data_IF_122143272157
#
_entry.id   IF_122143272157
#
_cell.length_a   1.000
_cell.length_b   1.000
_cell.length_c   1.000
_cell.angle_alpha   90.00
_cell.angle_beta   90.00
_cell.angle_gamma   90.00
#
_symmetry.space_group_name_H-M   'P 1'
#
loop_
_entity.id
_entity.type
_entity.pdbx_description
1 polymer ?
#
# COMPACT_ATOMS: atom_id res chain seq x y z
N UNK A 1 -36.76 -26.73 79.40
CA UNK A 1 -38.49 -26.69 79.11
C UNK A 1 -38.63 -27.42 78.23
N UNK A 2 -39.42 -28.06 77.39
CA UNK A 2 -40.77 -28.95 76.97
C UNK A 2 -40.63 -27.83 75.33
N UNK A 3 -39.69 -29.23 74.46
CA UNK A 3 -40.63 -30.38 73.96
C UNK A 3 -41.58 -29.81 73.00
N UNK A 4 -41.90 -30.23 71.81
CA UNK A 4 -43.09 -30.41 70.78
C UNK A 4 -42.29 -31.04 69.57
N UNK A 5 -42.38 -31.94 69.48
CA UNK A 5 -42.56 -32.64 68.00
C UNK A 5 -43.96 -32.64 67.35
N UNK A 6 -43.89 -32.82 66.03
CA UNK A 6 -44.84 -33.14 64.80
C UNK A 6 -44.44 -33.56 64.13
N UNK A 7 -43.99 -34.60 63.33
CA UNK A 7 -44.84 -36.17 62.44
C UNK A 7 -45.66 -35.67 61.27
N UNK A 8 -45.25 -36.43 60.36
CA UNK A 8 -45.72 -36.72 58.93
C UNK A 8 -45.95 -35.63 57.49
N UNK A 9 -45.74 -36.02 57.16
CA UNK A 9 -46.18 -37.02 55.60
C UNK A 9 -45.23 -36.79 54.30
N UNK A 10 -45.31 -38.59 53.80
CA UNK A 10 -44.24 -38.54 52.93
C UNK A 10 -45.66 -39.08 51.91
N UNK A 11 -45.07 -37.99 50.70
CA UNK A 11 -45.41 -38.45 49.52
C UNK A 11 -44.60 -38.46 48.25
N UNK A 12 -44.77 -39.70 47.94
CA UNK A 12 -43.95 -39.90 46.82
C UNK A 12 -44.96 -39.70 45.37
N UNK A 13 -44.15 -38.59 44.45
CA UNK A 13 -44.64 -38.92 43.00
C UNK A 13 -43.25 -39.16 42.17
N UNK A 14 -43.77 -40.27 41.82
CA UNK A 14 -42.89 -40.49 40.75
C UNK A 14 -43.16 -39.60 39.33
N UNK A 15 -42.42 -38.98 39.17
CA UNK A 15 -42.68 -38.16 37.59
C UNK A 15 -41.36 -38.39 36.75
N UNK A 16 -42.16 -39.21 35.54
CA UNK A 16 -41.47 -39.80 34.45
C UNK A 16 -40.75 -38.89 34.04
N UNK A 17 -39.66 -38.89 33.65
CA UNK A 17 -38.20 -38.42 32.82
C UNK A 17 -38.48 -38.32 31.32
N UNK A 18 -38.85 -36.78 31.17
CA UNK A 18 -38.84 -36.31 29.95
C UNK A 18 -37.37 -35.46 29.77
N UNK A 19 -36.54 -36.10 29.38
CA UNK A 19 -35.40 -34.82 29.02
C UNK A 19 -35.62 -34.41 27.70
N UNK A 20 -35.28 -33.16 27.63
CA UNK A 20 -35.59 -32.21 26.83
C UNK A 20 -34.00 -32.99 25.98
N UNK A 21 -34.40 -33.11 24.48
CA UNK A 21 -32.98 -33.23 23.77
C UNK A 21 -32.52 -32.08 23.67
N UNK A 22 -31.56 -31.38 23.92
CA UNK A 22 -30.49 -30.58 23.49
C UNK A 22 -30.21 -30.54 21.73
N UNK A 23 -31.43 -29.75 21.14
CA UNK A 23 -30.77 -29.60 19.78
C UNK A 23 -29.92 -28.48 19.81
N UNK A 24 -28.46 -28.68 19.71
CA UNK A 24 -27.71 -28.46 19.57
C UNK A 24 -27.92 -27.39 18.60
N UNK A 25 -28.10 -26.08 18.60
CA UNK A 25 -28.39 -24.96 17.22
C UNK A 25 -27.04 -24.48 16.45
N UNK A 26 -26.93 -25.09 15.61
CA UNK A 26 -25.46 -25.32 14.72
C UNK A 26 -25.79 -23.76 14.74
N UNK A 27 -24.55 -22.64 15.38
CA UNK A 27 -25.24 -21.07 14.96
C UNK A 27 -24.66 -21.42 13.01
N UNK A 28 -25.24 -20.79 12.29
CA UNK A 28 -24.83 -20.32 11.10
C UNK A 28 -23.64 -19.88 10.77
N UNK A 29 -22.89 -20.80 9.84
CA UNK A 29 -21.44 -20.21 9.78
C UNK A 29 -21.46 -18.81 9.40
N UNK A 30 -20.97 -17.95 9.74
CA UNK A 30 -20.77 -16.46 9.71
C UNK A 30 -20.14 -16.90 8.46
N UNK A 31 -20.73 -15.88 7.08
CA UNK A 31 -19.98 -15.65 5.80
C UNK A 31 -18.82 -15.34 5.76
N UNK A 32 -17.90 -15.93 5.23
CA UNK A 32 -16.59 -15.65 5.27
C UNK A 32 -16.48 -14.16 4.46
N UNK A 33 -16.05 -13.80 5.67
CA UNK A 33 -15.86 -12.09 5.78
C UNK A 33 -14.63 -11.29 4.36
N UNK A 34 -15.34 -10.66 3.83
CA UNK A 34 -14.62 -10.50 2.44
C UNK A 34 -13.24 -10.21 2.62
N UNK A 35 -12.34 -10.83 2.17
CA UNK A 35 -10.88 -10.80 2.22
C UNK A 35 -10.46 -9.70 2.34
N UNK A 36 -10.04 -8.69 2.89
CA UNK A 36 -9.44 -7.11 2.47
C UNK A 36 -8.78 -7.63 1.41
N UNK A 37 -8.61 -6.18 0.51
CA UNK A 37 -7.45 -6.12 -0.39
C UNK A 37 -6.34 -6.24 0.34
N UNK A 38 -5.15 -6.51 -0.46
CA UNK A 38 -3.56 -6.71 0.09
C UNK A 38 -2.79 -6.44 -1.37
N UNK A 39 -1.80 -5.67 -1.00
CA UNK A 39 -0.75 -5.41 -2.19
C UNK A 39 0.11 -5.60 -1.82
N UNK A 40 0.89 -6.91 -2.64
CA UNK A 40 2.03 -7.20 -2.41
C UNK A 40 3.24 -6.47 -3.17
N UNK A 41 4.47 -5.79 -2.44
CA UNK A 41 5.13 -4.88 -2.60
C UNK A 41 6.57 -6.06 -3.16
N UNK A 42 6.71 -5.73 -4.19
CA UNK A 42 8.55 -6.65 -4.49
C UNK A 42 8.93 -5.20 -5.41
N UNK A 43 10.53 -5.73 -4.71
CA UNK A 43 11.76 -4.90 -5.23
C UNK A 43 11.04 -5.20 -7.08
N UNK A 44 11.49 -4.04 -7.85
CA UNK A 44 11.47 -4.03 -8.94
C UNK A 44 12.74 -4.68 -9.73
N UNK A 45 13.88 -4.54 -9.22
CA UNK A 45 15.08 -5.09 -9.61
C UNK A 45 15.58 -5.87 -8.10
N UNK A 46 15.79 -7.17 -8.61
CA UNK A 46 16.89 -7.88 -7.24
C UNK A 46 17.67 -8.55 -8.03
N UNK A 47 18.79 -8.85 -7.28
CA UNK A 47 20.30 -9.48 -7.65
C UNK A 47 20.26 -10.46 -7.72
N UNK A 48 20.68 -11.45 -8.08
CA UNK A 48 20.98 -13.06 -8.32
C UNK A 48 21.49 -13.49 -7.30
N UNK A 49 21.01 -14.24 -6.50
CA UNK A 49 21.72 -14.78 -4.88
C UNK A 49 22.04 -14.01 -4.02
N UNK A 50 21.71 -12.85 -4.23
CA UNK A 50 21.79 -11.20 -2.79
C UNK A 50 20.39 -11.62 -2.33
N UNK A 51 20.27 -11.68 -0.90
CA UNK A 51 18.68 -11.02 -0.38
C UNK A 51 18.17 -9.52 -0.44
N UNK A 52 16.20 -9.87 -0.21
CA UNK A 52 16.16 -8.80 -0.48
C UNK A 52 14.98 -9.04 0.35
N UNK A 53 14.04 -7.60 0.16
CA UNK A 53 12.96 -7.85 1.45
C UNK A 53 11.70 -7.64 0.64
N UNK A 54 10.52 -7.88 0.38
CA UNK A 54 9.40 -8.05 0.26
C UNK A 54 8.21 -7.36 1.19
N UNK A 55 7.13 -6.70 0.90
CA UNK A 55 6.48 -6.56 2.26
C UNK A 55 4.91 -6.88 1.51
N UNK A 56 3.71 -6.93 2.18
CA UNK A 56 2.54 -7.18 1.88
C UNK A 56 1.82 -5.97 2.93
N UNK A 57 0.88 -4.94 1.86
CA UNK A 57 0.04 -3.97 2.65
C UNK A 57 -1.79 -4.49 2.73
N UNK A 58 -2.12 -3.78 3.74
CA UNK A 58 -3.64 -3.97 3.75
C UNK A 58 -4.29 -2.98 3.30
N UNK A 59 -5.40 -2.43 3.34
CA UNK A 59 -6.40 -1.92 2.24
C UNK A 59 -6.02 -0.58 2.91
N UNK A 60 -5.82 -0.40 3.71
CA UNK A 60 -5.39 1.00 4.85
C UNK A 60 -3.91 1.20 4.75
N UNK A 61 -3.30 0.41 3.34
CA UNK A 61 -1.73 0.88 3.55
C UNK A 61 -0.71 0.37 4.45
N UNK A 62 -1.38 0.09 5.05
CA UNK A 62 -0.80 -0.95 6.79
C UNK A 62 0.69 -2.17 6.33
N UNK A 63 1.85 -2.47 6.97
CA UNK A 63 2.02 -3.58 6.81
C UNK A 63 1.03 -4.94 7.31
N UNK A 64 0.97 -5.60 6.47
CA UNK A 64 0.10 -7.32 7.17
C UNK A 64 0.94 -8.22 7.29
N UNK A 65 0.85 -8.87 8.11
CA UNK A 65 1.84 -10.10 8.89
C UNK A 65 1.46 -11.25 8.58
N UNK A 66 1.99 -12.27 8.16
CA UNK A 66 1.45 -13.55 8.01
C UNK A 66 0.66 -13.92 6.66
N UNK A 67 1.29 -13.27 5.82
CA UNK A 67 0.34 -13.30 4.50
C UNK A 67 1.51 -14.11 3.56
N UNK A 68 0.94 -15.42 3.06
CA UNK A 68 1.29 -16.29 2.29
C UNK A 68 1.88 -15.97 0.61
N UNK A 69 3.13 -15.81 0.17
CA UNK A 69 3.16 -15.13 -1.11
C UNK A 69 4.06 -16.80 -1.61
N UNK A 70 3.10 -16.62 -2.98
CA UNK A 70 3.74 -17.65 -3.84
C UNK A 70 4.30 -17.34 -5.16
N UNK A 71 5.89 -17.49 -5.25
CA UNK A 71 6.65 -17.38 -6.36
C UNK A 71 6.21 -17.95 -7.69
N UNK A 72 6.40 -18.02 -8.77
CA UNK A 72 6.53 -18.62 -10.08
C UNK A 72 7.59 -19.43 -10.50
N UNK A 73 8.38 -20.03 -9.18
CA UNK A 73 9.57 -20.60 -9.27
C UNK A 73 8.81 -21.95 -8.38
N UNK A 74 8.14 -21.85 -7.94
CA UNK A 74 7.02 -22.37 -6.79
C UNK A 74 7.62 -22.46 -5.40
N UNK A 75 8.12 -21.38 -5.34
CA UNK A 75 9.24 -20.94 -3.11
C UNK A 75 7.46 -20.54 -3.48
N UNK A 76 7.59 -20.76 -1.47
CA UNK A 76 6.48 -20.22 -0.86
C UNK A 76 6.96 -18.80 0.23
N UNK A 77 6.73 -18.18 0.65
CA UNK A 77 7.18 -17.59 1.63
C UNK A 77 6.07 -16.73 2.51
N UNK A 78 6.15 -16.68 3.82
CA UNK A 78 5.10 -15.58 4.47
C UNK A 78 5.71 -14.69 5.38
N UNK A 79 4.93 -13.41 5.04
CA UNK A 79 5.60 -12.41 5.87
C UNK A 79 5.59 -12.33 7.41
N UNK A 80 6.70 -12.08 8.47
CA UNK A 80 6.77 -12.06 9.59
C UNK A 80 6.30 -11.12 10.31
N UNK A 81 6.49 -11.00 11.51
CA UNK A 81 5.12 -9.95 12.62
C UNK A 81 5.26 -8.83 11.95
N UNK A 82 6.12 -7.76 11.31
CA UNK A 82 6.20 -7.16 10.76
C UNK A 82 5.68 -6.49 9.16
N UNK A 83 4.88 -7.81 9.19
CA UNK A 83 4.52 -7.80 7.77
C UNK A 83 5.67 -8.17 6.48
N UNK A 84 6.65 -8.05 6.41
CA UNK A 84 7.52 -8.30 5.47
C UNK A 84 7.88 -9.38 5.65
N UNK A 85 8.64 -9.74 4.92
CA UNK A 85 9.87 -11.05 4.73
C UNK A 85 10.68 -10.84 3.76
N UNK A 86 11.94 -10.99 4.40
CA UNK A 86 13.25 -11.16 4.18
C UNK A 86 13.68 -12.63 2.57
N UNK A 87 14.13 -12.87 1.44
CA UNK A 87 13.96 -13.95 0.64
C UNK A 87 15.75 -13.90 0.11
N UNK A 88 16.19 -14.76 -0.47
CA UNK A 88 17.04 -14.48 -1.38
C UNK A 88 16.76 -15.09 -2.67
N UNK A 89 17.17 -14.03 -3.15
CA UNK A 89 16.54 -13.91 -4.93
C UNK A 89 17.43 -15.82 -5.71
N UNK A 90 16.46 -15.99 -6.50
CA UNK A 90 17.36 -17.11 -7.06
C UNK A 90 18.27 -16.48 -7.90
N UNK A 91 19.24 -17.73 -8.57
CA UNK A 91 20.43 -17.43 -8.95
C UNK A 91 20.01 -17.20 -10.53
N UNK A 92 19.43 -18.27 -11.29
CA UNK A 92 19.31 -17.73 -12.91
C UNK A 92 18.68 -16.16 -13.02
N UNK A 93 19.01 -15.60 -13.86
CA UNK A 93 18.94 -14.22 -13.83
C UNK A 93 17.42 -14.12 -15.17
N UNK A 94 16.65 -13.28 -14.65
CA UNK A 94 15.24 -13.60 -15.55
C UNK A 94 14.00 -12.40 -14.79
N UNK A 95 12.97 -13.10 -15.53
CA UNK A 95 11.66 -12.66 -14.55
C UNK A 95 11.02 -13.07 -13.24
N UNK A 96 11.12 -13.05 -12.38
CA UNK A 96 9.85 -13.66 -11.28
C UNK A 96 9.04 -13.27 -10.93
N UNK A 97 7.54 -13.70 -10.87
CA UNK A 97 6.41 -13.31 -10.17
C UNK A 97 6.26 -13.92 -9.30
N UNK A 98 5.67 -12.70 -8.18
CA UNK A 98 5.31 -13.24 -7.11
C UNK A 98 3.39 -12.79 -7.06
N UNK A 99 2.74 -13.85 -5.93
CA UNK A 99 1.12 -13.19 -6.06
C UNK A 99 1.02 -14.12 -4.25
N UNK A 100 -0.06 -13.31 -3.87
CA UNK A 100 -0.49 -13.68 -2.65
C UNK A 100 -1.54 -14.60 -2.83
N UNK A 101 -1.29 -15.97 -2.00
CA UNK A 101 -1.89 -16.92 -1.86
C UNK A 101 -3.42 -16.83 -1.83
N UNK A 102 -4.07 -17.35 -3.03
CA UNK A 102 -5.58 -17.61 -3.16
C UNK A 102 -6.05 -16.05 -3.51
N UNK A 103 -5.54 -15.66 -3.75
CA UNK A 103 -5.32 -13.91 -4.64
C UNK A 103 -5.08 -14.22 -6.07
N UNK A 104 -6.44 -12.99 -6.90
CA UNK A 104 -5.87 -12.69 -8.15
C UNK A 104 -4.37 -11.67 -8.43
N UNK A 105 -4.13 -11.55 -9.45
CA UNK A 105 -2.62 -10.78 -9.62
C UNK A 105 -1.87 -11.00 -9.20
N UNK A 106 -0.83 -10.63 -9.81
CA UNK A 106 0.86 -10.91 -9.48
C UNK A 106 1.74 -9.05 -9.84
N UNK A 107 2.97 -9.60 -9.07
CA UNK A 107 3.48 -8.12 -9.26
C UNK A 107 5.55 -8.97 -9.91
N UNK A 108 5.86 -8.55 -10.74
CA UNK A 108 6.98 -9.08 -11.79
C UNK A 108 8.29 -8.61 -11.14
N UNK A 109 8.84 -8.87 -10.70
CA UNK A 109 10.68 -8.28 -10.11
C UNK A 109 11.65 -9.03 -11.61
N UNK A 110 12.70 -8.08 -11.59
CA UNK A 110 13.63 -8.42 -12.44
C UNK A 110 14.86 -9.22 -11.50
N UNK A 111 15.14 -10.19 -12.04
CA UNK A 111 16.50 -10.86 -11.23
C UNK A 111 18.04 -10.53 -12.55
N UNK A 112 18.66 -9.41 -11.67
CA UNK A 112 19.82 -8.91 -12.98
C UNK A 112 20.95 -9.68 -11.97
N UNK A 113 22.56 -9.72 -13.12
CA UNK A 113 23.21 -10.69 -12.64
C UNK A 113 24.09 -9.86 -11.98
N UNK A 114 24.68 -10.44 -10.61
CA UNK A 114 26.16 -9.62 -10.15
C UNK A 114 26.80 -8.78 -10.50
N UNK A 115 27.11 -9.06 -11.92
CA UNK A 115 28.39 -7.95 -12.28
C UNK A 115 27.19 -6.77 -12.93
N UNK A 116 25.97 -6.64 -12.75
CA UNK A 116 25.08 -5.25 -13.34
C UNK A 116 25.09 -4.78 -11.90
N UNK A 117 24.93 -5.35 -10.99
CA UNK A 117 24.85 -4.70 -9.54
C UNK A 117 26.56 -3.99 -8.65
N UNK A 118 27.16 -4.58 -9.42
CA UNK A 118 28.52 -4.53 -8.96
C UNK A 118 29.02 -3.03 -8.81
N UNK A 119 28.33 -2.41 -7.22
CA UNK A 119 29.49 -1.11 -7.69
C UNK A 119 30.18 -0.68 -5.95
N UNK A 120 31.21 -0.28 -6.26
CA UNK A 120 31.85 0.21 -4.92
C UNK A 120 31.49 1.00 -4.11
N UNK A 121 30.27 2.27 -4.64
CA UNK A 121 30.01 3.04 -3.75
C UNK A 121 27.90 2.81 -3.82
N UNK A 122 27.54 3.60 -2.70
CA UNK A 122 26.48 3.49 -2.83
C UNK A 122 25.58 4.97 -3.55
N UNK A 123 24.96 4.53 -4.59
CA UNK A 123 24.44 5.35 -5.24
C UNK A 123 23.04 5.47 -5.66
N UNK A 124 22.23 6.63 -5.58
CA UNK A 124 20.92 6.75 -5.90
C UNK A 124 20.80 7.17 -7.63
N UNK A 125 20.38 6.37 -8.56
CA UNK A 125 20.26 6.63 -9.80
C UNK A 125 19.36 7.05 -10.34
N UNK A 126 18.13 6.91 -9.59
CA UNK A 126 16.59 7.67 -10.04
C UNK A 126 15.83 7.50 -8.74
N UNK A 127 14.94 8.97 -8.64
CA UNK A 127 13.62 8.66 -7.83
C UNK A 127 12.41 9.34 -8.65
N UNK A 128 11.79 9.57 -7.70
CA UNK A 128 10.66 10.46 -8.46
C UNK A 128 11.16 12.04 -8.54
N UNK A 129 10.72 13.12 -9.72
CA UNK A 129 10.88 14.43 -9.24
C UNK A 129 9.86 15.17 -8.19
N UNK A 130 9.09 14.53 -8.54
CA UNK A 130 7.63 14.74 -7.30
C UNK A 130 7.09 13.84 -7.31
N UNK A 131 6.81 13.41 -5.83
CA UNK A 131 6.01 12.65 -4.82
C UNK A 131 5.00 12.93 -4.21
N UNK A 132 4.47 12.37 -3.56
CA UNK A 132 2.98 12.60 -3.23
C UNK A 132 3.59 12.67 -1.71
N UNK A 133 2.80 13.04 0.03
CA UNK A 133 3.30 12.77 1.13
C UNK A 133 2.66 11.49 1.39
N UNK A 134 2.06 10.89 0.98
CA UNK A 134 0.55 9.69 1.46
C UNK A 134 0.90 8.70 0.77
N UNK A 135 1.83 8.51 -0.23
CA UNK A 135 2.14 7.26 -0.94
C UNK A 135 3.30 6.99 -1.03
N UNK A 136 3.91 5.85 -1.28
CA UNK A 136 4.90 5.01 -1.41
C UNK A 136 5.46 5.53 -2.87
N UNK A 137 7.00 5.70 -2.70
CA UNK A 137 7.76 5.88 -4.28
C UNK A 137 9.10 4.81 -4.26
N UNK A 138 9.87 4.54 -5.22
CA UNK A 138 10.80 3.66 -5.70
C UNK A 138 11.74 4.78 -5.81
N UNK A 139 12.94 4.44 -5.01
CA UNK A 139 14.35 4.89 -5.41
C UNK A 139 14.88 3.68 -6.10
N UNK A 140 15.83 4.15 -6.96
CA UNK A 140 16.33 3.25 -8.03
C UNK A 140 18.05 3.67 -7.68
N UNK A 141 19.13 2.62 -7.73
CA UNK A 141 20.29 3.21 -6.97
C UNK A 141 21.53 1.15 -7.43
N UNK A 142 22.00 1.84 -6.44
CA UNK A 142 22.81 0.71 -6.06
C UNK A 142 24.03 0.56 -4.70
N UNK A 143 24.19 -0.70 -4.69
CA UNK A 143 24.95 -0.41 -3.12
C UNK A 143 23.32 -0.33 -2.13
N UNK A 144 22.51 -0.46 -1.74
CA UNK A 144 21.59 -0.40 -0.86
C UNK A 144 21.56 -1.85 0.08
N UNK A 145 21.39 -2.01 1.04
CA UNK A 145 20.99 -3.24 1.83
C UNK A 145 19.91 -4.31 1.28
N UNK A 146 20.18 -5.29 1.41
CA UNK A 146 18.60 -6.45 0.83
C UNK A 146 17.85 -6.53 2.07
N UNK A 147 18.23 -6.33 3.11
CA UNK A 147 17.40 -6.20 4.40
C UNK A 147 17.11 -4.67 4.43
N UNK A 148 15.39 -4.42 4.53
CA UNK A 148 15.01 -3.27 4.38
C UNK A 148 15.53 -2.65 5.93
N UNK A 149 15.52 -2.92 7.00
CA UNK A 149 15.62 -2.79 8.45
C UNK A 149 17.08 -1.82 8.54
N UNK A 150 18.17 -2.62 7.42
CA UNK A 150 19.53 -2.27 7.41
C UNK A 150 19.39 -0.90 6.75
N UNK A 151 18.55 -0.28 5.71
CA UNK A 151 18.82 0.84 5.45
C UNK A 151 18.25 2.07 5.82
N UNK A 152 18.64 3.31 6.19
CA UNK A 152 18.18 4.41 6.83
C UNK A 152 17.98 5.03 5.60
N UNK A 153 17.16 5.78 5.89
CA UNK A 153 16.19 6.41 4.65
C UNK A 153 16.02 7.65 5.56
N UNK A 154 15.83 9.09 4.90
CA UNK A 154 15.79 9.69 5.83
C UNK A 154 14.92 11.41 4.37
N UNK A 155 14.28 11.37 4.79
CA UNK A 155 13.45 12.69 3.68
C UNK A 155 13.21 14.34 4.47
N UNK A 156 14.22 15.26 4.00
CA UNK A 156 14.82 16.30 4.67
C UNK A 156 15.34 15.96 6.05
N UNK A 157 14.99 15.98 7.41
CA UNK A 157 15.26 16.08 8.90
C UNK A 157 14.61 14.68 9.15
N UNK A 158 13.42 14.26 8.65
CA UNK A 158 12.59 12.85 9.14
C UNK A 158 12.90 11.73 8.28
N UNK A 159 13.05 10.44 9.44
CA UNK A 159 13.22 9.37 9.10
C UNK A 159 11.92 8.52 8.06
N UNK A 160 12.17 8.22 7.30
CA UNK A 160 11.35 7.44 6.05
C UNK A 160 11.19 6.11 6.74
N UNK A 161 9.92 5.55 6.23
CA UNK A 161 9.79 3.86 6.22
C UNK A 161 10.08 2.84 4.83
N UNK A 162 11.25 2.18 5.23
CA UNK A 162 11.41 1.35 3.85
C UNK A 162 10.84 -0.12 3.72
N UNK A 163 9.74 0.12 3.12
CA UNK A 163 8.76 -1.14 3.18
C UNK A 163 9.50 -2.50 2.32
N UNK A 164 9.83 -2.26 1.44
CA UNK A 164 10.61 -3.04 0.28
C UNK A 164 12.18 -2.81 0.15
N UNK A 165 12.84 -3.78 0.09
CA UNK A 165 14.02 -3.51 -0.15
C UNK A 165 15.23 -4.64 -1.03
N UNK A 166 15.89 -4.07 -2.07
CA UNK A 166 17.25 -5.03 -2.93
C UNK A 166 18.33 -4.40 -2.95
N UNK A 167 19.35 -4.88 -3.14
CA UNK A 167 20.77 -4.11 -3.53
C UNK A 167 20.59 -2.69 -4.72
N UNK A 168 19.37 -3.06 -5.70
CA UNK A 168 19.31 -1.66 -6.58
C UNK A 168 17.83 -1.04 -6.52
N UNK A 169 16.95 -1.34 -5.44
CA UNK A 169 15.75 -0.88 -5.21
C UNK A 169 15.32 -0.96 -4.11
N UNK A 170 14.66 0.70 -3.90
CA UNK A 170 13.76 0.51 -2.15
C UNK A 170 12.50 0.99 -2.70
N UNK A 171 11.26 0.97 -1.89
CA UNK A 171 10.26 1.35 -1.95
C UNK A 171 10.39 1.85 -0.48
N UNK A 172 9.60 3.15 -0.76
CA UNK A 172 9.64 4.11 0.56
C UNK A 172 8.46 4.79 1.10
N UNK A 173 8.41 4.90 2.52
CA UNK A 173 6.70 5.51 2.44
C UNK A 173 7.26 6.93 3.60
N UNK A 174 7.38 8.19 3.00
CA UNK A 174 7.23 9.37 3.31
C UNK A 174 6.95 9.65 5.06
N UNK A 175 7.56 10.10 5.85
CA UNK A 175 7.11 10.02 7.38
C UNK A 175 5.38 11.09 7.17
N UNK A 176 5.01 11.24 8.19
CA UNK A 176 3.97 11.76 8.53
C UNK A 176 3.82 13.47 8.88
N UNK A 177 5.10 13.70 9.04
CA UNK A 177 5.67 15.17 9.57
C UNK A 177 6.30 16.06 8.85
N UNK A 178 6.49 15.47 7.68
CA UNK A 178 6.83 15.87 6.27
C UNK A 178 6.02 16.49 5.62
N UNK A 179 6.62 18.29 5.60
CA UNK A 179 5.46 19.32 4.90
C UNK A 179 5.69 19.53 3.72
N UNK A 180 4.74 19.83 2.68
CA UNK A 180 4.91 19.81 1.09
C UNK A 180 5.65 20.81 0.72
N UNK A 181 6.76 20.18 -0.18
CA UNK A 181 7.68 21.10 -0.75
C UNK A 181 9.33 20.18 -0.98
N UNK A 182 10.29 20.67 -1.32
CA UNK A 182 11.49 20.39 -1.97
C UNK A 182 11.96 19.83 -0.30
N UNK A 183 12.41 18.71 -0.65
CA UNK A 183 13.28 17.97 0.35
C UNK A 183 14.51 17.46 -0.38
N UNK A 184 15.56 17.44 0.42
CA UNK A 184 16.87 16.14 -0.10
C UNK A 184 16.82 14.80 0.42
N UNK A 185 16.17 13.61 0.08
CA UNK A 185 16.48 12.29 0.00
C UNK A 185 18.06 11.93 -0.19
N UNK A 186 18.52 11.35 1.22
CA UNK A 186 19.49 10.55 1.34
C UNK A 186 19.15 8.74 1.88
N UNK A 187 20.11 8.11 1.79
CA UNK A 187 20.01 6.70 1.99
C UNK A 187 21.68 6.07 2.76
N UNK A 188 21.07 5.99 3.49
CA UNK A 188 22.53 4.89 3.82
C UNK A 188 22.26 3.63 4.62
N UNK A 189 23.52 2.94 4.86
CA UNK A 189 23.23 1.95 4.96
C UNK A 189 24.88 0.98 5.30
N UNK A 190 24.91 0.38 6.05
CA UNK A 190 26.64 -0.65 6.52
C UNK A 190 27.82 0.18 6.57
N UNK A 191 27.39 1.88 7.26
CA UNK A 191 28.34 2.69 6.76
C UNK A 191 29.16 3.71 5.77
N UNK A 192 28.08 3.17 4.97
CA UNK A 192 27.98 3.87 3.15
C UNK A 192 26.91 4.66 3.08
N UNK A 193 27.03 5.97 2.54
CA UNK A 193 26.12 6.82 2.08
C UNK A 193 26.01 7.01 0.65
N UNK A 194 24.74 7.22 0.16
CA UNK A 194 24.44 7.64 -1.19
C UNK A 194 24.63 9.19 -1.17
N UNK A 195 25.31 9.85 -2.25
CA UNK A 195 25.03 11.37 -2.29
C UNK A 195 23.52 11.49 -2.36
N UNK A 196 22.99 12.77 -2.22
CA UNK A 196 21.76 13.40 -1.79
C UNK A 196 20.78 13.38 -2.86
N UNK A 197 19.61 12.62 -2.91
CA UNK A 197 18.99 13.42 -3.84
C UNK A 197 17.85 14.56 -3.65
N UNK A 198 17.54 15.25 -4.68
CA UNK A 198 16.02 16.41 -4.64
C UNK A 198 15.34 15.69 -4.86
N UNK A 199 13.78 15.75 -4.12
CA UNK A 199 12.63 15.30 -4.26
C UNK A 199 11.49 16.64 -3.76
N UNK A 200 10.75 16.85 -4.64
CA UNK A 200 9.76 17.51 -4.41
C UNK A 200 8.22 16.92 -3.97
N UNK A 201 7.65 16.98 -2.55
CA UNK A 201 6.45 16.29 -1.91
C UNK A 201 5.87 17.31 -2.22
N UNK A 202 4.44 16.63 -2.63
CA UNK A 202 3.14 17.08 -2.94
C UNK A 202 2.03 16.73 -2.16
N UNK A 203 1.15 17.29 -1.69
CA UNK A 203 -0.02 17.05 -0.51
C UNK A 203 -1.21 17.41 -2.41
N UNK A 204 -2.27 16.36 -2.11
CA UNK A 204 -3.00 16.41 -3.02
C UNK A 204 -4.53 16.69 -2.31
N UNK A 205 -5.30 17.87 -2.04
CA UNK A 205 -6.48 17.64 -1.36
C UNK A 205 -7.15 18.06 -2.39
N UNK A 206 -8.17 16.79 -2.36
CA UNK A 206 -9.72 17.39 -3.03
C UNK A 206 -10.75 18.03 -2.44
N UNK A 207 -10.87 19.04 -3.31
CA UNK A 207 -11.99 20.00 -2.90
C UNK A 207 -13.58 19.55 -3.67
N UNK A 208 -14.07 18.58 -2.99
CA UNK A 208 -15.53 18.14 -3.54
C UNK A 208 -16.27 18.33 -2.95
N UNK A 209 -17.54 18.82 -3.24
CA UNK A 209 -19.08 18.78 -2.44
C UNK A 209 -19.12 17.49 -2.50
N UNK A 210 -19.71 17.15 -1.21
CA UNK A 210 -20.13 15.39 -0.31
C UNK A 210 -21.47 15.30 -0.88
N UNK A 211 -22.60 16.27 -1.59
CA UNK A 211 -23.74 16.13 -1.85
C UNK A 211 -24.05 14.62 -2.30
N UNK A 212 -25.12 13.84 -2.70
CA UNK A 212 -25.68 13.13 -4.05
C UNK A 212 -25.52 13.89 -5.19
N UNK A 213 -24.78 13.18 -6.17
CA UNK A 213 -24.75 13.33 -7.41
C UNK A 213 -26.28 12.95 -8.38
N UNK A 214 -27.31 13.42 -9.09
CA UNK A 214 -28.16 13.22 -9.36
C UNK A 214 -27.80 13.00 -10.80
N UNK A 215 -28.90 12.10 -11.46
CA UNK A 215 -28.23 11.17 -12.94
C UNK A 215 -28.68 12.26 -13.66
N UNK A 216 -27.46 13.04 -14.78
CA UNK A 216 -27.62 13.92 -15.53
C UNK A 216 -26.57 15.27 -14.82
N UNK A 217 -26.34 15.29 -13.68
CA UNK A 217 -25.75 16.25 -12.78
C UNK A 217 -24.33 16.12 -13.41
N UNK A 218 -23.54 17.45 -13.49
CA UNK A 218 -22.47 17.47 -13.72
C UNK A 218 -21.99 18.01 -12.66
N UNK A 219 -20.74 17.73 -12.21
CA UNK A 219 -20.22 18.36 -10.86
C UNK A 219 -18.37 18.29 -11.10
N UNK A 220 -17.80 19.03 -10.58
CA UNK A 220 -16.13 19.44 -11.27
C UNK A 220 -16.02 19.14 -9.31
N UNK A 221 -14.74 17.97 -9.64
CA UNK A 221 -14.00 17.74 -8.43
C UNK A 221 -12.65 18.68 -8.39
N UNK A 222 -12.05 19.37 -8.02
CA UNK A 222 -10.90 20.08 -8.10
C UNK A 222 -9.92 19.50 -7.25
N UNK A 223 -8.86 19.32 -7.58
CA UNK A 223 -7.60 18.79 -6.79
C UNK A 223 -6.78 19.79 -6.74
N UNK A 224 -6.27 20.44 -5.64
CA UNK A 224 -5.51 21.25 -4.90
C UNK A 224 -3.86 20.60 -4.74
N UNK A 225 -2.97 21.37 -5.38
CA UNK A 225 -1.93 20.63 -5.51
C UNK A 225 -0.44 21.54 -4.21
N UNK A 226 -0.68 21.06 -3.85
CA UNK A 226 0.32 22.07 -2.36
C UNK A 226 2.14 21.47 -2.20
N UNK A 227 2.76 22.54 -2.26
CA UNK A 227 4.53 22.19 -2.44
C UNK A 227 5.22 22.44 -3.50
N UNK A 228 4.47 22.70 -5.05
CA UNK A 228 5.01 22.85 -5.83
C UNK A 228 4.41 23.83 -6.84
N UNK A 229 4.97 24.76 -7.40
CA UNK A 229 4.08 25.46 -8.26
C UNK A 229 4.36 25.36 -9.14
N UNK A 230 4.83 24.23 -9.90
CA UNK A 230 5.07 23.88 -11.22
C UNK A 230 3.97 22.78 -11.64
N UNK A 231 3.60 22.80 -12.87
CA UNK A 231 2.56 21.75 -13.65
C UNK A 231 2.66 20.55 -13.25
N UNK A 232 2.07 19.63 -12.49
CA UNK A 232 2.13 18.29 -12.24
C UNK A 232 0.82 17.19 -13.29
N UNK A 233 1.32 16.31 -13.80
CA UNK A 233 0.56 15.03 -14.45
C UNK A 233 -0.18 14.41 -13.08
N UNK A 234 -2.01 14.75 -13.13
CA UNK A 234 -2.94 14.02 -12.49
C UNK A 234 -3.28 13.00 -13.31
N UNK A 235 -3.56 11.67 -12.74
CA UNK A 235 -4.61 10.78 -13.44
C UNK A 235 -5.55 10.49 -12.14
N UNK A 236 -7.00 10.58 -12.83
CA UNK A 236 -8.20 10.10 -12.07
C UNK A 236 -8.97 9.09 -13.22
N UNK A 237 -9.26 8.03 -12.21
CA UNK A 237 -9.83 6.67 -12.10
C UNK A 237 -11.14 6.27 -11.68
N UNK A 238 -12.18 6.35 -12.36
CA UNK A 238 -13.67 6.54 -11.80
C UNK A 238 -13.61 4.15 -11.60
N UNK A 239 -13.46 3.99 -10.31
CA UNK A 239 -13.64 2.56 -9.95
C UNK A 239 -15.22 2.17 -10.44
N UNK A 240 -16.11 3.00 -10.71
CA UNK A 240 -17.51 2.59 -10.87
C UNK A 240 -18.03 3.39 -12.51
N UNK A 241 -17.62 3.01 -13.43
CA UNK A 241 -17.80 3.66 -14.43
C UNK A 241 -19.37 3.58 -15.01
N UNK A 242 -20.06 2.65 -14.78
CA UNK A 242 -21.49 2.40 -14.64
C UNK A 242 -22.28 3.53 -14.30
N UNK A 243 -21.98 3.69 -13.23
CA UNK A 243 -22.63 4.44 -12.08
C UNK A 243 -22.58 6.42 -11.87
N UNK A 244 -20.88 7.07 -12.29
CA UNK A 244 -20.88 8.09 -12.97
C UNK A 244 -19.68 7.53 -14.00
N UNK A 245 -19.30 8.90 -14.94
CA UNK A 245 -18.46 9.21 -16.01
C UNK A 245 -17.70 10.15 -15.81
N UNK A 246 -16.40 9.84 -15.74
CA UNK A 246 -15.20 11.12 -15.77
C UNK A 246 -15.58 12.07 -17.50
N UNK A 247 -15.98 13.06 -17.87
CA UNK A 247 -15.72 13.30 -19.10
C UNK A 247 -14.49 13.53 -19.54
N UNK A 248 -14.36 13.03 -20.76
CA UNK A 248 -12.83 12.85 -21.16
C UNK A 248 -12.09 11.37 -20.98
N UNK A 249 -12.91 10.46 -20.60
CA UNK A 249 -12.34 8.87 -20.33
C UNK A 249 -11.95 8.41 -19.43
N UNK A 250 -11.57 7.22 -19.11
CA UNK A 250 -11.45 6.44 -17.67
C UNK A 250 -10.55 5.54 -17.98
N UNK A 251 -8.42 5.57 -17.42
CA UNK A 251 -8.96 6.76 -16.78
C UNK A 251 -8.23 8.38 -17.53
N UNK A 252 -8.55 9.15 -17.21
CA UNK A 252 -8.49 10.55 -17.14
C UNK A 252 -7.03 11.57 -16.92
N UNK A 253 -6.73 11.79 -17.63
CA UNK A 253 -5.12 12.43 -17.29
C UNK A 253 -5.12 13.96 -17.33
N UNK A 254 -5.10 15.00 -16.29
CA UNK A 254 -4.88 16.29 -16.29
C UNK A 254 -3.50 17.06 -16.02
N UNK A 255 -3.05 17.63 -16.93
CA UNK A 255 -2.32 18.55 -15.98
C UNK A 255 -3.05 19.77 -14.79
N UNK A 256 -2.41 20.19 -13.83
CA UNK A 256 -2.29 21.25 -12.88
C UNK A 256 -2.30 22.48 -13.84
N UNK A 257 -2.81 23.32 -13.00
CA UNK A 257 -2.75 24.81 -13.45
C UNK A 257 -1.48 25.65 -13.83
N UNK A 258 -0.38 25.01 -12.38
CA UNK A 258 0.85 25.43 -12.20
C UNK A 258 0.64 26.69 -11.11
N UNK A 259 1.50 27.55 -10.53
CA UNK A 259 1.54 28.68 -9.86
C UNK A 259 1.81 29.19 -8.15
N UNK A 260 1.85 30.01 -8.02
CA UNK A 260 2.59 30.03 -6.73
C UNK A 260 1.27 30.05 -5.55
N UNK A 261 0.18 30.61 -6.11
CA UNK A 261 -1.04 31.27 -5.39
C UNK A 261 -2.10 29.89 -5.88
N UNK A 262 -2.45 29.30 -6.55
CA UNK A 262 -3.22 27.96 -6.44
C UNK A 262 -3.02 27.07 -7.98
N UNK A 263 -2.49 26.03 -7.35
CA UNK A 263 -2.15 25.17 -8.10
C UNK A 263 -3.35 23.97 -8.13
N UNK A 264 -4.11 23.94 -9.27
CA UNK A 264 -5.49 22.87 -9.14
C UNK A 264 -5.29 22.77 -10.80
N UNK A 265 -6.18 21.24 -10.57
CA UNK A 265 -6.36 20.45 -11.87
C UNK A 265 -8.46 19.75 -11.44
N UNK A 266 -9.19 20.13 -12.67
CA UNK A 266 -10.46 19.94 -12.42
C UNK A 266 -10.81 18.43 -13.19
N UNK A 267 -11.35 18.02 -12.53
CA UNK A 267 -11.96 16.85 -13.39
C UNK A 267 -13.69 16.97 -13.29
N UNK A 268 -14.30 16.95 -14.35
CA UNK A 268 -15.45 16.82 -14.64
C UNK A 268 -16.32 15.31 -14.53
N UNK A 269 -17.39 15.34 -13.36
CA UNK A 269 -17.92 13.51 -13.38
C UNK A 269 -19.39 14.38 -13.57
N UNK A 270 -20.02 13.06 -14.16
CA UNK A 270 -21.47 12.93 -14.67
C UNK A 270 -21.99 11.74 -13.89
N UNK A 271 -23.58 11.75 -12.93
CA UNK A 271 -24.08 11.29 -12.55
C UNK A 271 -24.48 10.38 -13.71
N UNK A 272 -24.62 8.91 -13.85
CA UNK A 272 -25.33 7.62 -14.93
C UNK A 272 -26.48 7.36 -14.17
N UNK A 273 -26.44 6.69 -13.14
CA UNK A 273 -27.01 5.87 -12.63
C UNK A 273 -26.96 5.75 -10.49
N UNK A 274 -28.08 5.53 -10.16
CA UNK A 274 -28.23 5.45 -8.74
C UNK A 274 -26.90 4.68 -8.14
N UNK A 275 -26.19 4.79 -7.01
CA UNK A 275 -25.22 3.80 -6.44
C UNK A 275 -24.26 4.79 -6.22
N UNK A 276 -23.04 4.42 -5.27
CA UNK A 276 -22.00 5.10 -4.60
C UNK A 276 -20.72 4.73 -5.68
N UNK A 277 -20.51 5.54 -6.46
CA UNK A 277 -19.28 5.64 -7.14
C UNK A 277 -17.60 6.07 -6.47
N UNK A 278 -16.64 5.41 -6.95
CA UNK A 278 -15.18 6.05 -6.37
C UNK A 278 -14.19 6.37 -7.23
N UNK A 279 -13.75 7.83 -6.98
CA UNK A 279 -12.70 8.24 -7.99
C UNK A 279 -11.51 8.48 -7.15
N UNK A 280 -10.65 7.37 -7.84
CA UNK A 280 -9.13 7.31 -7.44
C UNK A 280 -7.83 8.76 -8.02
N UNK A 281 -7.86 9.18 -7.49
CA UNK A 281 -6.96 10.49 -8.10
C UNK A 281 -5.36 9.58 -7.26
N UNK A 282 -4.43 10.04 -8.61
CA UNK A 282 -2.88 9.77 -8.46
C UNK A 282 -2.29 10.48 -9.19
N UNK A 283 -0.86 11.12 -8.77
CA UNK A 283 0.16 11.24 -9.51
C UNK A 283 1.07 10.93 -10.76
N UNK A 284 1.10 11.42 -11.97
CA UNK A 284 1.42 10.90 -13.08
C UNK A 284 2.95 11.17 -12.58
N UNK A 285 4.14 10.27 -11.95
CA UNK A 285 5.71 10.84 -11.40
C UNK A 285 6.12 10.63 -12.48
N UNK A 286 6.83 11.58 -13.51
CA UNK A 286 8.05 10.84 -13.66
C UNK A 286 9.51 10.31 -12.85
N UNK A 287 10.06 9.58 -13.37
CA UNK A 287 11.47 9.19 -12.32
C UNK A 287 13.04 10.36 -12.82
N UNK A 288 12.91 11.14 -12.21
CA UNK A 288 14.25 11.80 -12.10
C UNK A 288 15.52 11.02 -12.27
N UNK A 289 16.82 11.78 -12.52
CA UNK A 289 18.03 11.40 -12.81
C UNK A 289 18.69 12.72 -11.52
N UNK A 290 19.78 11.67 -10.89
CA UNK A 290 20.85 12.78 -10.31
C UNK A 290 21.26 13.83 -11.44
N UNK A 291 21.13 15.17 -10.66
CA UNK A 291 21.63 15.82 -11.83
C UNK A 291 23.18 15.71 -11.61
N UNK A 292 23.72 16.25 -12.69
CA UNK A 292 25.04 15.49 -12.77
C UNK A 292 26.17 16.62 -12.32
N UNK A 293 26.85 16.63 -11.72
CA UNK A 293 28.03 17.48 -11.21
C UNK A 293 28.98 16.93 -11.84
#
# INVERSE_FOLDING_TARGET
MAARRKFFFVAWWIASGLAPALVAQQSPLAPPRPTAARILLLPRRIVSGERATLAVLDVNGRLAPGVTIRFSNGDHLSTDATGRALFVAPLNPGVIFGSIEGRPGRVSSMILTPTEASAPSMEISAAPHVATLTDRFEVFGKGFCGDADANHVTIGDHGALVLASSPLALTVLPPTELEPGPAKLTVSCAKRDAPEFSVVFVELELAADASPLRRGEHRTLTVRVRGTSEKISLEARNLAPDVAELEGGNPLRRLSSGGDQENVAPFEVVGKKNGTFLISIRLVSALGRPEGH
#
